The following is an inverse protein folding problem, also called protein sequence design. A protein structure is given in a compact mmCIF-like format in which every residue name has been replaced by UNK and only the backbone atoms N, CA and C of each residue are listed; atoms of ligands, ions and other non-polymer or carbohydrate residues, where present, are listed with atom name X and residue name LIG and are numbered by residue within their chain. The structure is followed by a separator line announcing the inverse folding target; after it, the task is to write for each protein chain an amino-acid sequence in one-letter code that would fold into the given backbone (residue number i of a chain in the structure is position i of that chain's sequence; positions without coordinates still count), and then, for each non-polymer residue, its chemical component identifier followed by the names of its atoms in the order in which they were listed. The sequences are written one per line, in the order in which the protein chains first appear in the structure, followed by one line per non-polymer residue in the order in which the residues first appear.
data_IF_211259305270
#
_entry.id   IF_211259305270
#
_cell.length_a   1.000
_cell.length_b   1.000
_cell.length_c   1.000
_cell.angle_alpha   90.00
_cell.angle_beta   90.00
_cell.angle_gamma   90.00
#
_symmetry.space_group_name_H-M   'P 1'
#
loop_
_entity.id
_entity.type
_entity.pdbx_description
1 polymer ?
#
# COMPACT_ATOMS: atom_id res chain seq x y z
N UNK A 1 17.45 -18.55 -12.62
CA UNK A 1 16.62 -17.94 -12.91
C UNK A 1 15.38 -17.52 -12.13
N UNK A 2 15.35 -16.53 -11.99
CA UNK A 2 13.90 -15.84 -11.01
C UNK A 2 12.69 -16.18 -12.04
N UNK A 3 12.23 -16.95 -10.98
CA UNK A 3 10.45 -17.38 -11.69
C UNK A 3 9.45 -16.51 -10.83
N UNK A 4 9.35 -15.66 -10.17
CA UNK A 4 9.10 -14.55 -9.45
C UNK A 4 8.03 -14.06 -10.44
N UNK A 5 6.71 -13.68 -10.44
CA UNK A 5 6.51 -12.34 -11.07
C UNK A 5 6.88 -11.09 -10.62
N UNK A 6 6.79 -9.95 -11.74
CA UNK A 6 7.10 -8.76 -10.88
C UNK A 6 5.98 -8.20 -9.66
N UNK A 7 7.31 -7.76 -8.62
CA UNK A 7 6.23 -7.46 -7.67
C UNK A 7 6.74 -5.44 -7.56
N UNK A 8 5.28 -5.53 -7.55
CA UNK A 8 5.24 -3.62 -7.39
C UNK A 8 4.11 -2.92 -6.60
N UNK A 9 4.97 -2.67 -5.64
CA UNK A 9 4.65 -2.04 -4.33
C UNK A 9 4.42 -0.24 -4.45
N UNK A 10 3.23 0.01 -4.47
CA UNK A 10 2.58 1.55 -3.91
C UNK A 10 2.84 1.69 -2.25
N UNK A 11 3.99 2.42 -2.23
CA UNK A 11 3.92 3.03 -0.60
C UNK A 11 2.96 4.38 -0.51
N UNK A 12 2.49 5.07 0.24
CA UNK A 12 1.77 6.14 0.02
C UNK A 12 1.81 6.51 1.90
N UNK A 13 2.52 7.32 1.97
CA UNK A 13 2.73 7.55 3.23
C UNK A 13 3.41 9.47 3.59
N UNK A 14 2.97 9.84 4.08
CA UNK A 14 3.02 11.62 4.06
C UNK A 14 4.62 11.89 5.21
N UNK A 15 5.25 11.08 5.95
CA UNK A 15 6.24 10.40 7.00
C UNK A 15 7.26 10.16 6.33
N UNK A 16 8.54 10.83 5.82
CA UNK A 16 9.40 10.22 5.37
C UNK A 16 10.05 9.23 6.42
N UNK A 17 10.44 9.67 7.40
CA UNK A 17 10.78 8.20 8.46
C UNK A 17 9.84 7.03 8.51
N UNK A 18 8.85 7.54 8.62
CA UNK A 18 7.82 5.96 8.54
C UNK A 18 8.10 5.50 7.28
N UNK A 19 8.10 6.01 6.04
CA UNK A 19 8.47 5.73 4.59
C UNK A 19 9.36 4.79 4.64
N UNK A 20 10.59 5.51 5.26
CA UNK A 20 12.13 4.84 5.52
C UNK A 20 11.56 3.44 6.32
N UNK A 21 11.28 3.33 7.38
CA UNK A 21 11.14 2.14 8.49
C UNK A 21 10.54 1.28 7.76
N UNK A 22 9.42 1.61 7.04
CA UNK A 22 8.14 0.42 5.85
C UNK A 22 9.19 -0.28 5.01
N UNK A 23 10.05 0.72 4.53
CA UNK A 23 10.90 0.26 2.94
C UNK A 23 11.58 -0.58 3.32
N UNK A 24 12.51 -0.64 4.49
CA UNK A 24 13.71 -1.57 5.25
C UNK A 24 13.10 -2.57 5.76
N UNK A 25 11.75 -2.73 6.50
CA UNK A 25 11.13 -3.63 6.54
C UNK A 25 10.82 -4.75 5.37
N UNK A 26 10.57 -3.82 4.45
CA UNK A 26 10.13 -4.64 3.14
C UNK A 26 11.42 -5.00 2.65
N UNK A 27 12.77 -4.68 2.47
CA UNK A 27 13.66 -5.05 2.16
C UNK A 27 14.08 -6.03 2.61
N UNK A 28 13.89 -6.40 4.04
CA UNK A 28 14.45 -7.59 4.98
C UNK A 28 13.93 -9.04 4.21
N UNK A 29 12.96 -9.42 3.39
CA UNK A 29 12.41 -10.01 2.35
C UNK A 29 12.59 -10.01 0.81
N UNK A 30 12.88 -8.84 0.48
CA UNK A 30 13.56 -9.35 -0.86
C UNK A 30 12.75 -7.97 -1.58
N UNK A 31 12.02 -6.99 -1.28
CA UNK A 31 10.87 -6.51 -1.76
C UNK A 31 11.05 -5.36 -2.35
N UNK A 32 12.45 -4.93 -2.05
CA UNK A 32 12.87 -3.37 -2.19
C UNK A 32 13.10 -2.56 -3.45
N UNK A 33 13.33 -4.01 -4.32
CA UNK A 33 13.63 -3.11 -5.46
C UNK A 33 11.87 -2.29 -6.21
N UNK A 34 11.16 -2.69 -6.04
CA UNK A 34 9.38 -2.71 -6.73
C UNK A 34 8.97 -1.84 -5.86
N UNK A 35 9.40 -0.77 -5.75
CA UNK A 35 8.36 0.43 -4.25
C UNK A 35 8.74 1.82 -5.24
N UNK A 36 7.54 1.99 -5.47
CA UNK A 36 7.03 3.60 -5.29
C UNK A 36 6.78 4.13 -4.42
N UNK A 37 7.22 5.20 -4.04
CA UNK A 37 6.55 5.97 -2.66
C UNK A 37 6.07 6.98 -3.14
N UNK A 38 5.06 7.56 -2.67
CA UNK A 38 4.36 8.74 -3.00
C UNK A 38 3.59 9.43 -1.86
N UNK A 39 3.70 10.82 -1.58
CA UNK A 39 4.03 11.62 -0.59
C UNK A 39 2.65 11.87 0.12
N UNK A 40 1.65 11.64 -0.70
CA UNK A 40 0.24 12.01 -0.23
C UNK A 40 -0.95 11.80 -1.08
N UNK A 41 -2.28 11.60 -0.54
CA UNK A 41 -3.16 10.56 -0.86
C UNK A 41 -3.35 10.92 -2.78
N UNK A 42 -3.41 12.53 -3.32
CA UNK A 42 -3.87 12.58 -4.45
C UNK A 42 -2.58 12.11 -5.42
N UNK A 43 -1.50 12.20 -4.79
CA UNK A 43 -0.34 11.82 -5.91
C UNK A 43 -0.55 9.94 -5.82
N UNK A 44 -1.11 9.67 -4.87
CA UNK A 44 -1.78 7.56 -4.93
C UNK A 44 -2.81 7.84 -6.13
N UNK A 45 -3.37 8.99 -5.90
CA UNK A 45 -4.87 9.19 -7.14
C UNK A 45 -4.44 9.15 -8.38
N UNK A 46 -3.38 10.01 -8.24
CA UNK A 46 -2.60 10.42 -9.86
C UNK A 46 -2.05 9.22 -10.24
N UNK A 47 -1.40 8.45 -9.65
CA UNK A 47 -0.39 7.15 -9.60
C UNK A 47 -1.50 6.51 -10.40
N UNK A 48 -1.93 6.00 -9.86
CA UNK A 48 -2.93 4.64 -9.88
C UNK A 48 -3.96 5.28 -11.19
N UNK A 49 -4.68 6.32 -11.83
CA UNK A 49 -4.80 6.93 -12.82
C UNK A 49 -4.38 7.40 -14.01
N UNK A 50 -3.05 7.21 -14.37
CA UNK A 50 -1.85 7.85 -14.71
C UNK A 50 -1.87 9.23 -15.41
N UNK A 51 -2.04 10.05 -14.04
CA UNK A 51 -2.63 11.75 -15.09
C UNK A 51 -1.40 12.24 -13.91
N UNK A 52 -1.30 13.61 -14.23
CA UNK A 52 -0.16 14.59 -13.46
C UNK A 52 0.88 14.17 -14.18
N UNK A 53 1.91 14.03 -13.05
CA UNK A 53 3.03 13.69 -12.91
C UNK A 53 3.06 12.53 -13.27
N UNK A 54 2.47 11.73 -13.52
CA UNK A 54 2.61 10.65 -13.56
C UNK A 54 1.72 10.11 -14.77
N UNK A 55 1.30 11.19 -15.30
CA UNK A 55 1.01 10.59 -17.06
C UNK A 55 1.17 10.21 -17.98
N UNK A 56 2.80 10.12 -17.83
CA UNK A 56 3.60 9.14 -18.63
C UNK A 56 4.04 7.89 -18.00
N UNK A 57 3.52 7.08 -16.71
CA UNK A 57 3.62 5.71 -16.44
C UNK A 57 3.25 4.91 -17.57
N UNK A 58 4.50 3.65 -17.35
CA UNK A 58 4.05 2.59 -18.26
C UNK A 58 3.93 1.25 -17.49
N UNK A 59 4.75 1.56 -15.62
CA UNK A 59 4.21 -0.27 -15.75
C UNK A 59 2.81 -0.52 -15.19
N UNK A 60 2.73 -1.43 -14.87
CA UNK A 60 0.91 -2.07 -14.78
C UNK A 60 0.57 -1.14 -13.25
N UNK A 61 0.01 -2.04 -13.01
CA UNK A 61 -1.22 -1.65 -11.88
C UNK A 61 -0.26 -2.38 -11.09
N UNK A 62 -0.35 -1.67 -8.93
CA UNK A 62 0.66 -2.05 -7.91
C UNK A 62 0.43 -3.39 -8.01
N UNK A 63 0.89 -4.34 -7.30
CA UNK A 63 0.40 -5.69 -7.18
C UNK A 63 0.03 -5.55 -5.47
N UNK A 64 0.61 -4.25 -4.33
CA UNK A 64 0.42 -4.10 -3.20
C UNK A 64 0.38 -2.53 -3.03
N UNK A 65 -0.77 -2.32 -1.99
CA UNK A 65 -1.03 -0.68 -2.12
C UNK A 65 -0.64 -0.76 -0.30
N UNK A 66 0.49 0.24 0.12
CA UNK A 66 0.28 0.14 1.37
C UNK A 66 0.11 1.60 1.73
N UNK A 67 -0.99 2.16 2.93
CA UNK A 67 -1.64 3.20 2.63
C UNK A 67 -1.70 3.72 3.86
N UNK A 68 -0.91 5.29 4.14
CA UNK A 68 -1.32 5.51 5.31
C UNK A 68 -2.97 6.22 5.40
N UNK A 69 -3.81 6.02 6.70
CA UNK A 69 -4.96 6.36 6.50
C UNK A 69 -4.68 7.50 6.75
N UNK A 70 -4.06 8.20 7.60
CA UNK A 70 -4.05 10.21 8.01
C UNK A 70 -3.57 10.81 7.43
N UNK A 71 -3.65 11.62 6.25
CA UNK A 71 -3.07 12.43 5.45
C UNK A 71 -3.70 13.83 5.39
N UNK A 72 -3.43 14.56 5.12
CA UNK A 72 -3.94 15.87 4.72
C UNK A 72 -4.31 15.87 3.64
N UNK A 73 -5.58 16.74 3.00
CA UNK A 73 -5.85 16.60 1.99
C UNK A 73 -7.05 15.41 1.49
N UNK A 74 -6.17 14.66 0.71
CA UNK A 74 -7.05 13.23 0.44
C UNK A 74 -6.49 12.36 1.63
N UNK A 75 -7.31 11.97 1.92
CA UNK A 75 -6.91 10.99 3.52
C UNK A 75 -6.93 9.33 2.72
N UNK A 76 -6.27 9.00 3.30
CA UNK A 76 -5.94 6.86 3.10
C UNK A 76 -7.42 6.08 3.04
N UNK A 77 -8.51 6.58 3.88
CA UNK A 77 -10.04 6.34 3.10
C UNK A 77 -11.00 7.25 2.31
N UNK A 78 -9.88 8.29 1.68
CA UNK A 78 -10.69 8.38 0.04
C UNK A 78 -10.19 7.95 -1.06
N UNK A 79 -8.54 7.79 -0.40
CA UNK A 79 -7.64 6.88 -1.37
C UNK A 79 -8.44 5.20 -1.62
N UNK A 80 -8.59 4.95 -0.39
CA UNK A 80 -8.98 3.19 0.00
C UNK A 80 -10.64 3.34 -0.92
N UNK A 81 -11.29 4.06 -1.19
CA UNK A 81 -12.34 4.33 -1.37
C UNK A 81 -12.15 4.24 -2.95
N UNK A 82 -11.66 4.54 -3.33
CA UNK A 82 -11.73 5.03 -5.03
C UNK A 82 -11.18 3.75 -5.59
N UNK A 83 -9.80 2.75 -4.97
CA UNK A 83 -9.12 1.98 -5.22
C UNK A 83 -10.30 0.92 -5.34
N UNK A 84 -10.77 0.69 -4.22
CA UNK A 84 -12.37 -0.52 -4.11
C UNK A 84 -13.16 -0.29 -4.87
N UNK A 85 -13.23 0.88 -5.14
CA UNK A 85 -14.90 1.08 -5.95
C UNK A 85 -14.74 1.08 -7.38
N UNK A 86 -13.51 1.17 -7.99
CA UNK A 86 -13.31 0.41 -9.87
C UNK A 86 -13.04 -0.84 -9.40
N UNK A 87 -13.88 -0.98 -10.47
CA UNK A 87 -13.58 -2.69 -10.90
C UNK A 87 -12.60 -3.11 -11.46
N UNK A 88 -11.34 -2.04 -11.92
CA UNK A 88 -10.25 -2.47 -12.36
C UNK A 88 -9.01 -2.34 -11.44
N UNK A 89 -8.96 -1.81 -10.50
CA UNK A 89 -8.17 -1.57 -9.15
C UNK A 89 -8.81 -2.21 -7.59
N UNK A 90 -10.09 -2.35 -7.69
CA UNK A 90 -10.68 -3.17 -6.53
C UNK A 90 -9.76 -4.49 -6.14
N UNK A 91 -9.18 -5.36 -6.85
CA UNK A 91 -8.86 -6.95 -6.88
C UNK A 91 -7.25 -6.27 -6.24
N UNK A 92 -6.79 -5.31 -6.39
CA UNK A 92 -4.96 -5.22 -5.56
C UNK A 92 -5.50 -4.62 -4.22
N UNK A 93 -4.42 -5.33 -3.39
CA UNK A 93 -4.82 -5.79 -2.20
C UNK A 93 -3.91 -4.28 -1.53
N UNK A 94 -4.64 -3.93 -0.53
CA UNK A 94 -4.72 -2.94 0.59
C UNK A 94 -3.96 -2.88 1.87
N UNK A 95 -2.95 -2.84 2.13
CA UNK A 95 -2.74 -2.60 3.70
C UNK A 95 -2.41 -1.31 4.36
N UNK A 96 -3.79 -1.48 5.31
CA UNK A 96 -3.26 0.17 5.91
C UNK A 96 -2.38 0.23 6.44
N UNK A 97 -1.35 1.35 7.01
CA UNK A 97 -0.57 1.40 7.54
C UNK A 97 -0.81 2.83 8.46
N UNK A 98 -1.53 2.82 10.24
CA UNK A 98 -1.75 4.14 10.68
C UNK A 98 -1.37 4.18 12.23
N UNK A 99 -1.32 5.19 12.78
CA UNK A 99 -0.97 5.20 14.08
C UNK A 99 -2.30 5.10 14.56
N UNK A 100 -3.75 5.02 14.27
CA UNK A 100 -4.95 4.93 14.47
C UNK A 100 -5.07 3.45 14.99
N UNK A 101 -5.20 3.08 16.25
CA UNK A 101 -6.19 1.92 16.69
C UNK A 101 -7.65 2.08 17.09
N UNK A 102 -8.31 3.25 16.38
CA UNK A 102 -9.49 3.57 17.29
C UNK A 102 -10.47 2.45 16.45
N UNK A 103 -11.40 1.81 16.83
CA UNK A 103 -12.32 0.88 16.44
C UNK A 103 -13.42 1.57 15.28
N UNK A 104 -13.53 2.74 15.16
CA UNK A 104 -14.43 3.74 14.20
C UNK A 104 -13.57 3.51 13.02
N UNK A 105 -12.11 3.62 12.84
CA UNK A 105 -11.48 3.63 11.78
C UNK A 105 -11.01 2.24 11.48
N UNK A 106 -11.31 1.48 12.09
CA UNK A 106 -10.80 -0.32 11.64
C UNK A 106 -12.05 -0.18 10.76
N UNK A 107 -13.32 -0.45 11.44
CA UNK A 107 -14.77 -0.69 11.07
C UNK A 107 -15.14 -0.04 9.66
N UNK A 108 -15.01 1.02 9.75
CA UNK A 108 -14.50 2.14 8.41
C UNK A 108 -13.63 1.76 7.39
N UNK A 109 -12.68 1.07 7.71
CA UNK A 109 -11.90 0.76 6.55
C UNK A 109 -12.06 -0.69 6.02
N UNK A 110 -12.73 -1.50 6.61
CA UNK A 110 -12.92 -2.84 6.60
C UNK A 110 -14.07 -2.80 6.09
N UNK A 111 -15.16 -1.94 5.99
CA UNK A 111 -16.43 -1.79 5.10
C UNK A 111 -15.69 -1.19 3.80
N UNK A 112 -14.80 -0.42 3.39
CA UNK A 112 -14.35 0.11 2.43
C UNK A 112 -13.40 -1.17 1.71
N UNK A 113 -13.56 -2.71 2.44
CA UNK A 113 -12.61 -3.47 1.45
C UNK A 113 -11.25 -3.57 1.76
N UNK A 114 -10.64 -2.94 3.11
CA UNK A 114 -8.65 -3.04 3.31
C UNK A 114 -8.81 -4.62 3.08
N UNK A 115 -7.34 -5.25 3.17
CA UNK A 115 -7.18 -6.86 3.45
C UNK A 115 -6.38 -6.61 4.32
N UNK A 116 -5.55 -5.73 4.62
CA UNK A 116 -5.03 -5.85 6.50
C UNK A 116 -5.05 -4.91 6.76
N UNK A 117 -5.11 -4.28 8.44
CA UNK A 117 -5.06 -3.16 8.66
C UNK A 117 -3.67 -3.18 9.68
N UNK A 118 -2.79 -2.70 9.73
CA UNK A 118 -1.62 -2.29 10.82
C UNK A 118 -1.60 -1.04 11.49
N UNK A 119 -1.36 -1.27 12.81
CA UNK A 119 -0.93 -0.29 13.96
C UNK A 119 0.43 0.41 13.94
N UNK A 120 0.95 1.72 13.72
CA UNK A 120 2.48 1.91 14.00
C UNK A 120 2.50 1.93 15.64
N UNK A 121 3.67 2.36 16.17
CA UNK A 121 4.58 3.04 15.74
C UNK A 121 5.84 1.82 14.80
N UNK A 122 6.16 2.62 14.19
CA UNK A 122 7.31 2.02 13.10
C UNK A 122 8.39 1.83 13.61
N UNK A 123 9.15 2.48 14.98
CA UNK A 123 10.60 1.64 15.17
C UNK A 123 10.27 0.79 16.46
N UNK A 124 9.12 -0.35 16.24
CA UNK A 124 8.84 -1.43 17.50
C UNK A 124 9.51 -2.50 16.29
N UNK A 125 9.96 -3.32 17.35
CA UNK A 125 10.38 -4.74 16.25
C UNK A 125 9.33 -5.30 15.84
N UNK A 126 8.26 -5.48 16.40
CA UNK A 126 7.28 -6.46 16.19
C UNK A 126 6.49 -5.66 15.11
N UNK A 127 7.01 -4.28 14.99
CA UNK A 127 5.40 -3.92 13.69
C UNK A 127 6.56 -4.08 12.95
N UNK A 128 8.08 -3.54 12.94
CA UNK A 128 8.83 -4.46 11.56
C UNK A 128 8.50 -5.73 11.12
N UNK A 129 8.46 -6.56 11.99
CA UNK A 129 8.30 -7.91 11.82
C UNK A 129 7.31 -8.43 11.36
N UNK A 130 5.52 -7.54 11.22
CA UNK A 130 4.71 -7.41 10.59
C UNK A 130 4.63 -6.99 9.44
N UNK A 131 5.33 -5.74 9.25
CA UNK A 131 5.04 -5.38 7.79
C UNK A 131 5.75 -6.32 6.80
N UNK A 132 6.80 -6.69 7.59
CA UNK A 132 7.61 -8.08 6.79
C UNK A 132 7.14 -8.82 6.41
N UNK A 133 5.68 -9.47 7.44
CA UNK A 133 4.99 -10.89 6.93
C UNK A 133 4.09 -10.69 6.12
N UNK A 134 3.21 -8.80 6.40
CA UNK A 134 2.34 -9.10 5.62
C UNK A 134 2.73 -8.22 4.21
N UNK A 135 3.86 -7.86 3.94
CA UNK A 135 3.97 -7.92 2.62
C UNK A 135 4.80 -8.55 1.99
N UNK A 136 5.35 -9.37 2.10
CA UNK A 136 5.63 -11.14 1.40
C UNK A 136 4.43 -11.90 1.57
N UNK A 137 3.29 -11.62 2.33
CA UNK A 137 2.25 -12.82 2.31
C UNK A 137 1.66 -11.97 0.59
N UNK A 138 0.86 -10.80 1.33
CA UNK A 138 0.19 -9.94 -0.22
C UNK A 138 1.05 -9.74 -1.53
N UNK A 139 2.10 -9.80 -1.55
CA UNK A 139 2.83 -9.25 -2.41
C UNK A 139 3.65 -10.48 -3.42
N UNK A 140 3.66 -11.46 -2.51
CA UNK A 140 4.68 -12.84 -2.98
C UNK A 140 3.17 -13.57 -3.36
N UNK A 141 3.02 -14.87 -1.63
CA UNK A 141 1.99 -15.56 -1.70
C UNK A 141 0.72 -15.34 -2.25
N UNK A 142 0.20 -14.13 -2.21
CA UNK A 142 -1.18 -14.36 -2.59
C UNK A 142 -1.44 -14.15 -3.88
N UNK A 143 -2.35 -14.54 -4.50
CA UNK A 143 -2.91 -14.63 -5.96
C UNK A 143 -3.91 -13.70 -6.26
N UNK A 144 -3.62 -12.96 -7.47
CA UNK A 144 -4.68 -11.93 -7.86
C UNK A 144 -4.98 -12.64 -9.23
N UNK A 145 -5.80 -12.09 -9.87
CA UNK A 145 -5.96 -12.83 -11.04
C UNK A 145 -5.34 -11.65 -12.45
N UNK A 146 -4.17 -12.54 -13.54
CA UNK A 146 -3.29 -12.03 -14.00
C UNK A 146 -3.99 -10.87 -15.17
N UNK A 147 -5.66 -11.31 -14.99
CA UNK A 147 -6.33 -10.35 -16.52
C UNK A 147 -7.41 -10.21 -15.72
N UNK A 148 -8.50 -9.05 -16.37
CA UNK A 148 -9.67 -8.94 -15.80
C UNK A 148 -10.88 -8.36 -17.00
#
# INVERSE_FOLDING_TARGET
MNDLLPVHILLVEDTATDAEMTMRALKRVGLVNNITWVKDGQQALDYIAREGEFAGRVEGDPTLIMLDLKMPKVTGLEVLSVIKGDPRTRIIPVIMLTSSAEEPDIVRCYELGVNSYLVKPVESEKFFEEVSKVGFYWAILNRIPASR
#
